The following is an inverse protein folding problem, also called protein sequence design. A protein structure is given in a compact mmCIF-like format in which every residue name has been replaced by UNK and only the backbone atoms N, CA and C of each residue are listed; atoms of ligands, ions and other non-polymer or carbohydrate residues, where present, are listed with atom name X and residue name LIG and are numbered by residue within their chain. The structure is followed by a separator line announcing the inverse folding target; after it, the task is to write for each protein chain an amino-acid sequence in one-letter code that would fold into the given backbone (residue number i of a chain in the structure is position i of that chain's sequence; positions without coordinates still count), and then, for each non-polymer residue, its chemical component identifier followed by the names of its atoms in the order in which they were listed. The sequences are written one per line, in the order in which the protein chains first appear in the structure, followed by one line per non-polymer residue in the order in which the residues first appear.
data_IF_717932208071
#
_entry.id   IF_717932208071
#
_cell.length_a   1.000
_cell.length_b   1.000
_cell.length_c   1.000
_cell.angle_alpha   90.00
_cell.angle_beta   90.00
_cell.angle_gamma   90.00
#
_symmetry.space_group_name_H-M   'P 1'
#
loop_
_entity.id
_entity.type
_entity.pdbx_description
1 polymer ?
#
# COMPACT_ATOMS: atom_id res chain seq x y z
N UNK A 1 0.17 -11.42 -11.10
CA UNK A 1 -0.79 -9.86 -11.67
C UNK A 1 -0.29 -9.16 -10.03
N UNK A 2 -1.09 -9.84 -8.99
CA UNK A 2 -1.22 -8.27 -7.76
C UNK A 2 0.49 -8.13 -7.05
N UNK A 3 1.36 -9.38 -6.70
CA UNK A 3 2.69 -9.79 -6.21
C UNK A 3 3.54 -9.79 -6.72
N UNK A 4 3.59 -10.10 -8.01
CA UNK A 4 4.69 -10.50 -8.92
C UNK A 4 5.89 -9.16 -9.28
N UNK A 5 6.78 -8.96 -9.62
CA UNK A 5 7.67 -8.23 -10.27
C UNK A 5 6.81 -7.59 -11.23
N UNK A 6 7.07 -6.09 -11.40
CA UNK A 6 6.25 -5.39 -12.30
C UNK A 6 4.78 -6.05 -12.19
N UNK A 7 3.96 -5.97 -11.22
CA UNK A 7 3.07 -6.40 -10.98
C UNK A 7 1.96 -5.16 -10.37
N UNK A 8 0.68 -5.51 -9.91
CA UNK A 8 -0.26 -3.99 -9.66
C UNK A 8 0.96 -3.41 -8.23
N UNK A 9 0.91 -4.08 -7.19
CA UNK A 9 1.22 -3.55 -6.12
C UNK A 9 3.26 -2.76 -6.01
N UNK A 10 3.61 -3.19 -6.86
CA UNK A 10 5.35 -2.96 -7.47
C UNK A 10 4.95 -1.36 -8.44
N UNK A 11 3.61 -1.78 -9.23
CA UNK A 11 3.25 -0.56 -9.92
C UNK A 11 2.80 1.23 -9.06
N UNK A 12 1.91 0.36 -7.81
CA UNK A 12 1.72 1.40 -7.10
C UNK A 12 2.61 1.95 -6.12
N UNK A 13 3.47 1.26 -5.98
CA UNK A 13 4.89 1.60 -4.87
C UNK A 13 5.64 2.85 -5.65
N UNK A 14 6.08 1.89 -6.89
CA UNK A 14 6.83 3.32 -7.57
C UNK A 14 5.78 4.46 -8.24
N UNK A 15 4.25 4.77 -8.55
CA UNK A 15 4.33 5.37 -8.77
C UNK A 15 3.48 6.21 -6.92
N UNK A 16 3.69 6.02 -6.07
CA UNK A 16 3.38 6.53 -5.10
C UNK A 16 5.01 7.31 -4.14
N UNK A 17 5.93 7.09 -4.97
CA UNK A 17 7.87 7.74 -4.91
C UNK A 17 7.02 8.72 -5.69
N UNK A 18 6.74 8.58 -6.85
CA UNK A 18 7.07 9.87 -7.55
C UNK A 18 6.06 11.31 -7.51
N UNK A 19 6.67 12.19 -7.22
CA UNK A 19 6.00 13.63 -7.17
C UNK A 19 4.89 13.59 -8.09
N UNK A 20 4.58 14.17 -9.16
CA UNK A 20 4.21 13.86 -10.40
C UNK A 20 3.07 12.97 -10.47
N UNK A 21 3.18 11.46 -10.28
CA UNK A 21 2.29 10.79 -10.42
C UNK A 21 0.84 10.98 -10.06
N UNK A 22 -0.20 10.46 -10.77
CA UNK A 22 -1.56 10.97 -10.47
C UNK A 22 -2.31 9.36 -10.64
N UNK A 23 -3.31 9.31 -10.18
CA UNK A 23 -3.88 7.99 -10.06
C UNK A 23 -4.17 7.58 -12.04
N UNK A 24 -4.35 8.43 -12.47
CA UNK A 24 -4.50 8.11 -13.87
C UNK A 24 -3.08 7.82 -14.59
N UNK A 25 -1.73 8.54 -14.26
CA UNK A 25 -0.49 7.73 -15.36
C UNK A 25 -0.42 6.04 -14.27
N UNK A 26 -0.83 6.10 -13.06
CA UNK A 26 -0.71 4.87 -12.49
C UNK A 26 -1.67 4.02 -13.46
N UNK A 27 -3.22 4.07 -13.88
CA UNK A 27 -3.96 3.78 -15.01
C UNK A 27 -3.25 2.91 -16.23
N UNK A 28 -2.56 4.34 -16.85
CA UNK A 28 -2.23 4.05 -17.87
C UNK A 28 -0.92 2.95 -17.73
N UNK A 29 -0.19 3.34 -16.71
CA UNK A 29 0.86 1.80 -16.96
C UNK A 29 0.52 0.54 -16.07
N UNK A 30 -1.27 0.16 -15.34
CA UNK A 30 -1.44 -0.72 -15.47
C UNK A 30 -1.83 -1.69 -16.49
N UNK A 31 -2.80 -0.43 -17.33
CA UNK A 31 -3.04 -1.40 -18.74
C UNK A 31 -1.93 -1.57 -20.07
N UNK A 32 -1.33 -0.78 -19.93
CA UNK A 32 -0.06 -1.02 -20.62
C UNK A 32 0.74 -1.76 -20.13
N UNK A 33 0.90 -2.48 -18.94
CA UNK A 33 1.61 -3.51 -18.91
C UNK A 33 0.74 -4.93 -18.50
N UNK A 34 -0.54 -4.63 -18.42
CA UNK A 34 -1.14 -6.51 -18.06
C UNK A 34 -2.15 -6.29 -19.08
N UNK A 35 -2.88 -5.61 -19.76
CA UNK A 35 -4.30 -5.90 -20.64
C UNK A 35 -3.77 -6.88 -21.67
N UNK A 36 -4.34 -7.55 -22.15
CA UNK A 36 -3.82 -8.21 -23.26
C UNK A 36 -2.35 -9.48 -22.85
N UNK A 37 -1.74 -8.86 -21.99
CA UNK A 37 -0.41 -9.95 -21.52
C UNK A 37 -1.08 -10.89 -20.00
N UNK A 38 -1.86 -10.44 -19.51
CA UNK A 38 -2.48 -11.30 -18.60
C UNK A 38 -3.86 -11.41 -18.58
N UNK A 39 -3.79 -13.07 -18.44
CA UNK A 39 -5.64 -13.16 -18.55
C UNK A 39 -6.30 -12.88 -17.56
N UNK A 40 -6.02 -12.64 -16.47
CA UNK A 40 -6.92 -12.64 -15.15
C UNK A 40 -7.46 -10.62 -15.12
N UNK A 41 -6.63 -9.81 -15.82
CA UNK A 41 -6.43 -8.42 -16.23
C UNK A 41 -7.38 -7.93 -17.47
N UNK A 42 -8.26 -7.48 -16.78
CA UNK A 42 -9.46 -6.53 -18.13
C UNK A 42 -10.00 -5.66 -17.57
N UNK A 43 -10.58 -5.03 -18.92
CA UNK A 43 -11.13 -3.78 -18.80
C UNK A 43 -12.50 -3.50 -17.70
N UNK A 44 -12.76 -2.54 -17.05
CA UNK A 44 -13.81 -2.56 -16.32
C UNK A 44 -15.21 -2.36 -16.84
N UNK A 45 -16.12 -3.40 -16.89
CA UNK A 45 -17.44 -3.44 -17.29
C UNK A 45 -18.48 -1.83 -16.93
N UNK A 46 -18.79 -1.41 -17.90
CA UNK A 46 -19.49 0.12 -17.57
C UNK A 46 -20.25 0.18 -16.46
N UNK A 47 -20.41 1.57 -15.77
CA UNK A 47 -21.06 1.49 -14.27
C UNK A 47 -22.14 1.49 -14.50
N UNK A 48 -22.70 1.05 -13.31
CA UNK A 48 -24.58 0.86 -13.21
C UNK A 48 -24.67 2.41 -12.92
N UNK A 49 -26.00 2.77 -13.19
CA UNK A 49 -26.76 3.89 -12.48
C UNK A 49 -26.42 4.17 -11.12
N UNK A 50 -25.69 5.12 -11.06
CA UNK A 50 -25.34 5.62 -9.37
C UNK A 50 -23.86 5.59 -8.58
N UNK A 51 -23.13 3.97 -9.91
CA UNK A 51 -22.11 3.60 -10.08
C UNK A 51 -20.89 4.50 -10.32
N UNK A 52 -19.69 5.11 -9.70
CA UNK A 52 -18.97 5.47 -9.77
C UNK A 52 -18.16 4.51 -10.87
N UNK A 53 -17.39 5.37 -12.36
CA UNK A 53 -16.87 4.21 -12.77
C UNK A 53 -15.42 3.75 -12.35
N UNK A 54 -15.01 2.15 -12.85
CA UNK A 54 -14.23 1.38 -12.57
C UNK A 54 -12.98 2.37 -13.71
N UNK A 55 -11.90 1.59 -13.26
CA UNK A 55 -10.71 1.92 -13.90
C UNK A 55 -10.03 0.43 -14.90
N UNK A 56 -10.25 -0.46 -13.98
CA UNK A 56 -9.95 -1.86 -14.37
C UNK A 56 -10.58 -2.77 -13.51
N UNK A 57 -10.49 -4.32 -13.88
CA UNK A 57 -10.82 -5.24 -13.53
C UNK A 57 -10.22 -6.47 -13.20
N UNK A 58 -9.92 -7.45 -12.26
CA UNK A 58 -9.49 -8.72 -11.67
C UNK A 58 -10.34 -9.92 -11.97
N UNK A 59 -10.29 -10.94 -12.72
CA UNK A 59 -10.65 -12.47 -12.78
C UNK A 59 -10.42 -12.72 -11.55
N UNK A 60 -10.97 -12.88 -10.41
CA UNK A 60 -10.65 -13.55 -8.87
C UNK A 60 -11.90 -15.03 -9.41
N UNK A 61 -11.46 -15.89 -8.15
CA UNK A 61 -11.76 -17.54 -8.29
C UNK A 61 -13.36 -17.20 -8.04
N UNK A 62 -14.07 -16.35 -7.60
CA UNK A 62 -15.57 -16.19 -6.86
C UNK A 62 -16.23 -15.11 -8.12
N UNK A 63 -15.63 -14.65 -9.23
CA UNK A 63 -16.05 -13.46 -10.32
C UNK A 63 -15.33 -12.12 -10.28
N UNK A 64 -15.62 -11.47 -11.42
CA UNK A 64 -15.18 -10.21 -11.98
C UNK A 64 -15.40 -9.48 -10.91
N UNK A 65 -14.39 -8.47 -10.33
CA UNK A 65 -14.06 -7.23 -9.32
C UNK A 65 -13.42 -5.87 -10.06
N UNK A 66 -14.43 -5.13 -10.32
CA UNK A 66 -14.33 -3.93 -11.35
C UNK A 66 -13.52 -2.68 -9.89
N UNK A 67 -12.49 -2.17 -10.37
CA UNK A 67 -11.58 -1.53 -9.43
C UNK A 67 -12.03 0.00 -9.77
N UNK A 68 -11.95 0.86 -8.73
CA UNK A 68 -12.17 2.22 -8.70
C UNK A 68 -10.99 2.83 -7.68
N UNK A 69 -9.64 3.52 -8.57
CA UNK A 69 -8.33 3.54 -7.93
C UNK A 69 -8.43 5.08 -7.68
N UNK A 70 -9.42 5.74 -7.77
CA UNK A 70 -9.27 7.30 -6.92
C UNK A 70 -8.72 7.02 -5.40
N UNK A 71 -8.13 8.03 -5.44
CA UNK A 71 -6.94 8.46 -4.55
C UNK A 71 -6.10 7.17 -3.28
N UNK A 72 -6.02 6.19 -4.68
CA UNK A 72 -4.88 4.73 -4.05
C UNK A 72 -3.71 5.72 -4.16
N UNK A 73 -2.92 6.33 -4.77
CA UNK A 73 -1.40 6.71 -4.47
C UNK A 73 -1.54 7.49 -3.10
N UNK A 74 -2.53 8.34 -3.06
CA UNK A 74 -2.35 8.93 -1.52
C UNK A 74 -3.08 8.32 -0.17
N UNK A 75 -3.76 7.20 0.29
CA UNK A 75 -3.81 6.02 0.27
C UNK A 75 -2.84 5.43 1.00
N UNK A 76 -2.20 4.81 0.07
CA UNK A 76 -0.84 4.50 0.09
C UNK A 76 0.33 4.80 0.40
N UNK A 77 0.50 6.34 0.62
CA UNK A 77 1.50 6.99 0.75
C UNK A 77 1.07 7.22 2.81
N UNK A 78 0.00 7.30 3.28
CA UNK A 78 -0.50 7.15 4.52
C UNK A 78 0.26 8.63 4.66
N UNK A 79 -0.15 9.80 4.26
CA UNK A 79 -0.43 10.86 4.61
C UNK A 79 -0.49 11.61 5.90
N UNK A 80 0.45 11.58 7.14
CA UNK A 80 0.52 12.26 8.54
C UNK A 80 0.95 13.58 8.66
N UNK A 81 0.66 14.68 9.15
CA UNK A 81 0.46 15.82 9.15
C UNK A 81 2.11 15.89 10.41
N UNK A 82 2.87 15.81 9.71
CA UNK A 82 4.10 15.87 11.09
C UNK A 82 4.57 17.12 11.79
N UNK A 83 3.42 18.22 12.11
CA UNK A 83 3.13 19.01 13.16
C UNK A 83 2.50 18.28 14.27
N UNK A 84 1.12 17.84 13.73
CA UNK A 84 0.78 16.87 14.49
C UNK A 84 1.09 16.36 15.53
N UNK A 85 2.16 15.31 14.22
CA UNK A 85 2.78 13.90 14.97
C UNK A 85 4.01 14.24 16.20
N UNK A 86 4.47 16.02 16.30
CA UNK A 86 5.23 16.19 16.87
C UNK A 86 4.64 16.53 18.20
N UNK A 87 3.71 17.24 18.09
CA UNK A 87 2.42 17.64 19.15
C UNK A 87 2.26 16.40 19.88
N UNK A 88 1.69 15.00 19.27
CA UNK A 88 1.86 13.97 20.34
C UNK A 88 2.53 13.82 20.81
N UNK A 89 3.69 13.75 20.08
CA UNK A 89 5.37 13.25 20.66
C UNK A 89 5.40 13.97 22.02
N UNK A 90 5.12 15.02 22.05
CA UNK A 90 5.49 16.32 23.35
C UNK A 90 4.16 16.51 24.50
N UNK A 91 3.45 15.64 23.92
CA UNK A 91 1.95 16.18 24.50
C UNK A 91 1.78 15.27 26.43
N UNK A 92 1.48 15.65 26.95
CA UNK A 92 1.49 15.09 28.40
C UNK A 92 0.56 13.76 28.62
N UNK A 93 0.05 13.35 27.31
CA UNK A 93 -0.40 11.80 27.34
C UNK A 93 0.52 11.04 27.08
N UNK A 94 0.94 9.98 28.24
CA UNK A 94 1.69 8.89 27.85
C UNK A 94 1.96 7.88 26.84
N UNK A 95 0.39 7.73 26.51
CA UNK A 95 -0.36 6.46 25.78
C UNK A 95 -0.02 7.04 24.17
N UNK A 96 -0.37 8.48 24.07
CA UNK A 96 0.10 8.89 22.58
C UNK A 96 1.43 9.25 22.10
N UNK A 97 2.01 9.72 23.74
CA UNK A 97 3.54 9.60 22.93
C UNK A 97 4.44 8.50 22.83
N UNK A 98 3.49 6.91 23.31
CA UNK A 98 4.26 5.60 23.29
C UNK A 98 3.80 5.27 21.74
N UNK A 99 2.33 5.79 21.57
CA UNK A 99 1.97 5.33 19.95
C UNK A 99 2.54 5.93 18.65
N UNK A 100 3.17 7.11 19.12
CA UNK A 100 3.91 7.97 18.01
C UNK A 100 5.02 8.07 18.35
N UNK A 101 6.19 7.04 19.28
CA UNK A 101 7.33 6.93 19.45
C UNK A 101 8.43 6.80 18.16
N UNK A 102 7.86 5.54 17.06
CA UNK A 102 8.46 5.47 16.29
C UNK A 102 8.62 6.39 14.88
N UNK A 103 6.99 7.09 14.68
CA UNK A 103 6.94 8.02 13.78
C UNK A 103 8.02 9.09 13.30
N UNK A 104 8.53 9.62 12.40
CA UNK A 104 9.44 10.13 12.14
C UNK A 104 9.12 11.77 12.62
N UNK A 105 7.82 11.92 12.65
CA UNK A 105 7.29 13.50 12.74
C UNK A 105 8.24 14.72 11.93
N UNK A 106 7.89 16.23 12.27
CA UNK A 106 8.72 17.14 11.67
C UNK A 106 9.89 17.30 12.15
N UNK A 107 10.55 16.78 13.38
CA UNK A 107 11.41 17.03 14.11
C UNK A 107 12.91 15.90 13.77
N UNK A 108 12.11 14.51 12.89
CA UNK A 108 12.95 13.44 13.35
C UNK A 108 14.00 13.44 11.64
N UNK A 109 14.20 14.94 11.25
CA UNK A 109 14.93 15.25 9.74
C UNK A 109 16.15 15.46 10.08
N UNK A 110 16.40 15.95 11.55
CA UNK A 110 17.52 17.18 11.63
C UNK A 110 18.66 16.28 13.18
N UNK A 111 18.07 15.94 13.81
CA UNK A 111 19.38 16.26 15.11
C UNK A 111 18.69 14.70 16.00
N UNK A 112 19.23 13.61 15.55
CA UNK A 112 19.53 12.76 16.26
C UNK A 112 21.16 11.83 16.06
N UNK A 113 21.86 12.74 16.65
CA UNK A 113 23.24 12.57 16.95
C UNK A 113 23.33 11.12 18.11
N UNK A 114 22.22 10.48 18.48
CA UNK A 114 22.54 9.31 19.27
C UNK A 114 22.57 7.79 18.78
N UNK A 115 23.83 7.56 19.21
CA UNK A 115 24.20 5.96 19.54
C UNK A 115 23.04 4.91 20.06
N UNK A 116 22.10 4.48 19.23
CA UNK A 116 21.46 3.38 19.37
C UNK A 116 20.04 2.82 18.64
N UNK A 117 20.08 1.81 18.04
CA UNK A 117 18.86 1.81 17.47
C UNK A 117 18.84 1.70 15.82
N UNK A 118 19.05 1.07 14.76
CA UNK A 118 18.92 0.53 13.17
C UNK A 118 18.17 1.55 12.36
N UNK A 119 18.20 2.84 12.61
CA UNK A 119 17.54 4.18 12.01
C UNK A 119 18.59 5.23 11.84
N UNK A 120 19.33 4.69 10.42
CA UNK A 120 20.20 5.90 9.67
C UNK A 120 20.92 4.90 8.57
N UNK A 121 20.26 4.55 7.44
CA UNK A 121 20.67 4.81 5.88
C UNK A 121 19.42 4.61 5.05
N UNK A 122 18.68 5.51 4.44
CA UNK A 122 18.42 5.23 2.94
C UNK A 122 16.42 4.74 3.97
N UNK A 123 15.96 5.02 4.58
CA UNK A 123 14.12 5.75 4.56
C UNK A 123 13.69 5.38 3.37
N UNK A 124 13.42 4.24 2.80
CA UNK A 124 13.31 4.36 1.23
C UNK A 124 11.46 4.53 1.97
N UNK A 125 10.63 5.40 0.88
CA UNK A 125 9.46 5.92 1.28
C UNK A 125 8.26 4.30 1.86
N UNK A 126 8.39 4.00 2.80
CA UNK A 126 7.52 3.28 3.00
C UNK A 126 6.15 3.19 2.76
N UNK A 127 5.76 2.54 2.04
CA UNK A 127 4.53 2.53 1.58
C UNK A 127 3.42 1.55 2.19
N UNK A 128 1.85 1.54 2.52
CA UNK A 128 1.17 0.93 3.02
C UNK A 128 1.19 -0.37 2.49
N UNK A 129 1.43 -0.45 1.14
CA UNK A 129 1.37 -2.08 0.33
C UNK A 129 2.78 -2.76 0.56
N UNK A 130 4.08 -1.86 0.78
CA UNK A 130 5.07 -2.67 1.07
C UNK A 130 5.24 -3.40 2.09
N UNK A 131 4.55 -2.71 3.59
CA UNK A 131 4.67 -3.08 4.75
C UNK A 131 3.25 -4.45 4.97
N UNK A 132 2.17 -4.34 3.80
CA UNK A 132 1.22 -5.67 3.87
C UNK A 132 2.02 -6.71 3.23
N UNK A 133 2.71 -6.57 2.31
CA UNK A 133 2.90 -7.65 1.28
C UNK A 133 4.63 -8.17 2.32
N UNK A 134 5.23 -7.71 2.36
CA UNK A 134 6.03 -7.86 3.78
C UNK A 134 5.59 -9.16 5.15
N UNK A 135 4.63 -8.54 5.70
CA UNK A 135 3.72 -9.34 6.64
C UNK A 135 3.06 -10.21 5.91
N UNK A 136 2.68 -10.39 4.46
CA UNK A 136 1.60 -11.41 3.99
C UNK A 136 3.03 -12.27 3.66
N UNK A 137 3.71 -12.12 3.34
CA UNK A 137 5.24 -13.04 2.89
C UNK A 137 5.38 -13.86 3.70
N UNK A 138 5.36 -13.01 5.27
CA UNK A 138 5.86 -14.08 6.00
C UNK A 138 4.65 -14.90 7.29
N UNK A 139 3.78 -14.80 7.13
CA UNK A 139 2.58 -15.05 6.97
C UNK A 139 2.14 -16.30 6.25
N UNK A 140 2.56 -16.64 4.88
CA UNK A 140 2.43 -17.51 3.52
C UNK A 140 3.22 -18.16 4.09
N UNK A 141 4.78 -17.86 4.22
CA UNK A 141 5.80 -18.88 4.44
C UNK A 141 5.32 -19.80 5.90
N UNK A 142 4.77 -19.16 6.67
CA UNK A 142 4.32 -19.90 8.19
C UNK A 142 3.06 -21.16 8.08
N UNK A 143 1.98 -20.43 6.60
CA UNK A 143 1.16 -21.59 6.95
C UNK A 143 1.86 -22.63 5.72
N UNK A 144 2.37 -22.19 5.00
CA UNK A 144 3.17 -23.44 4.39
C UNK A 144 4.00 -24.12 4.94
N UNK A 145 4.62 -24.01 5.97
CA UNK A 145 5.11 -24.99 6.90
C UNK A 145 4.07 -25.56 8.06
N UNK A 146 3.04 -25.75 7.75
CA UNK A 146 1.50 -26.35 8.86
C UNK A 146 1.19 -27.28 7.87
N UNK A 147 0.36 -28.11 8.40
CA UNK A 147 -0.36 -29.07 8.18
C UNK A 147 -2.19 -28.19 7.84
N UNK A 148 -2.69 -27.65 6.66
CA UNK A 148 -3.79 -27.29 7.08
C UNK A 148 -5.04 -28.22 6.84
N UNK A 149 -5.98 -27.83 7.68
CA UNK A 149 -7.51 -28.30 7.74
C UNK A 149 -8.72 -26.44 7.35
N UNK A 150 -9.10 -27.54 6.37
CA UNK A 150 -9.95 -26.71 5.64
C UNK A 150 -11.45 -26.65 6.36
N UNK A 151 -12.52 -25.40 6.39
CA UNK A 151 -13.84 -25.54 6.81
C UNK A 151 -14.09 -24.19 5.44
N UNK A 152 -15.33 -24.74 4.44
CA UNK A 152 -15.77 -23.94 3.49
C UNK A 152 -16.77 -23.27 4.07
N UNK A 153 -16.95 -22.02 4.22
CA UNK A 153 -18.00 -21.45 4.43
C UNK A 153 -18.22 -20.99 3.04
N UNK A 154 -19.69 -20.78 3.05
CA UNK A 154 -20.48 -20.55 1.78
C UNK A 154 -21.33 -18.99 1.99
#
# INVERSE_FOLDING_TARGET
LIEKPMGILSILEEESMFPKATDKTFEEKLMNNHLGKSPNFQKPKPPKPGQQAAHFAIGHYAGTVSYNITGWLEKNKDPLNDTVVDQFKKGSNKLLVEIFADHPGQSGGGDAGGKGGRGKKGGGFATVSSSYKEQLNSLMTTLRSTQPHFVRCI
#
